data_IF_321950061367
#
_entry.id   IF_321950061367
#
_cell.length_a   1.000
_cell.length_b   1.000
_cell.length_c   1.000
_cell.angle_alpha   90.00
_cell.angle_beta   90.00
_cell.angle_gamma   90.00
#
_symmetry.space_group_name_H-M   'P 1'
#
loop_
_entity.id
_entity.type
_entity.pdbx_description
1 polymer ?
#
# COMPACT_ATOMS: atom_id res chain seq x y z
N UNK A 1 -53.17 2.41 40.91
CA UNK A 1 -52.42 3.21 39.83
C UNK A 1 -51.15 2.71 40.11
N UNK A 2 -50.36 1.77 40.84
CA UNK A 2 -48.85 1.71 41.33
C UNK A 2 -47.89 0.62 40.72
N UNK A 3 -48.92 -0.28 40.07
CA UNK A 3 -48.63 -1.74 39.90
C UNK A 3 -47.79 -2.06 37.88
N UNK A 4 -48.31 -0.83 37.48
CA UNK A 4 -48.02 -0.58 35.80
C UNK A 4 -46.83 0.45 35.70
N UNK A 5 -46.62 0.77 36.21
CA UNK A 5 -45.06 1.43 36.50
C UNK A 5 -43.73 0.86 36.95
N UNK A 6 -44.03 0.03 38.03
CA UNK A 6 -42.63 -0.86 38.13
C UNK A 6 -42.77 -1.84 36.91
N UNK A 7 -43.81 -2.12 36.14
CA UNK A 7 -43.25 -3.18 34.78
C UNK A 7 -42.88 -2.35 33.74
N UNK A 8 -43.18 -1.09 33.91
CA UNK A 8 -42.51 -0.71 33.11
C UNK A 8 -41.23 -0.10 33.35
N UNK A 9 -40.89 0.08 34.22
CA UNK A 9 -39.24 0.41 34.85
C UNK A 9 -38.50 -1.45 34.66
N UNK A 10 -39.02 -2.01 34.87
CA UNK A 10 -38.24 -3.44 34.89
C UNK A 10 -38.25 -3.61 33.59
N UNK A 11 -39.14 -3.54 32.71
CA UNK A 11 -38.82 -3.82 31.10
C UNK A 11 -37.93 -2.72 30.67
N UNK A 12 -37.70 -1.48 30.96
CA UNK A 12 -36.47 -0.78 30.50
C UNK A 12 -35.16 -1.46 30.95
N UNK A 13 -34.97 -1.37 32.17
CA UNK A 13 -33.92 -1.91 32.49
C UNK A 13 -33.26 -3.25 31.84
N UNK A 14 -34.08 -4.24 31.39
CA UNK A 14 -33.58 -5.56 31.03
C UNK A 14 -33.41 -5.53 29.08
N UNK A 15 -33.84 -4.41 28.50
CA UNK A 15 -33.39 -3.50 27.73
C UNK A 15 -31.96 -2.89 27.56
N UNK A 16 -31.82 -2.24 28.83
CA UNK A 16 -30.14 -1.62 28.72
C UNK A 16 -29.64 -2.52 29.24
N UNK A 17 -30.21 -3.99 29.88
CA UNK A 17 -29.09 -5.11 30.20
C UNK A 17 -28.72 -5.50 29.08
N UNK A 18 -29.58 -5.56 28.12
CA UNK A 18 -29.84 -6.61 26.44
C UNK A 18 -28.84 -5.84 25.79
N UNK A 19 -28.57 -4.77 25.74
CA UNK A 19 -27.94 -3.16 24.54
C UNK A 19 -26.69 -3.64 25.38
N UNK A 20 -25.92 -3.28 26.42
CA UNK A 20 -24.66 -3.34 26.98
C UNK A 20 -24.31 -4.67 27.05
N UNK A 21 -24.92 -5.81 27.10
CA UNK A 21 -24.18 -7.26 26.11
C UNK A 21 -24.40 -7.22 25.22
N UNK A 22 -24.90 -6.67 24.24
CA UNK A 22 -24.31 -6.34 22.89
C UNK A 22 -23.06 -6.11 22.52
N UNK A 23 -23.05 -4.81 23.25
CA UNK A 23 -22.07 -3.75 23.20
C UNK A 23 -20.52 -4.58 23.39
N UNK A 24 -21.02 -4.97 24.59
CA UNK A 24 -19.72 -5.54 25.40
C UNK A 24 -19.09 -6.75 24.73
N UNK A 25 -19.95 -7.78 23.67
CA UNK A 25 -19.88 -8.77 22.79
C UNK A 25 -19.38 -8.43 21.56
N UNK A 26 -19.67 -6.77 21.26
CA UNK A 26 -19.06 -6.31 19.51
C UNK A 26 -17.69 -5.40 20.16
N UNK A 27 -17.43 -5.08 21.44
CA UNK A 27 -15.74 -4.75 21.66
C UNK A 27 -15.40 -5.74 21.61
N UNK A 28 -15.35 -6.81 22.07
CA UNK A 28 -14.77 -8.01 22.30
C UNK A 28 -14.45 -9.04 21.07
N UNK A 29 -15.35 -8.44 19.99
CA UNK A 29 -15.01 -9.13 18.77
C UNK A 29 -14.11 -8.41 17.66
N UNK A 30 -14.13 -6.84 17.49
CA UNK A 30 -13.20 -5.75 17.48
C UNK A 30 -11.81 -6.11 18.48
N UNK A 31 -11.64 -6.36 19.11
CA UNK A 31 -10.16 -6.85 19.79
C UNK A 31 -9.51 -7.80 19.53
N UNK A 32 -10.50 -9.02 18.84
CA UNK A 32 -9.70 -10.38 18.57
C UNK A 32 -9.31 -10.40 17.22
N UNK A 33 -9.47 -9.19 15.79
CA UNK A 33 -9.35 -9.19 14.76
C UNK A 33 -7.90 -8.53 14.63
N UNK A 34 -7.27 -9.54 14.93
CA UNK A 34 -5.04 -9.51 14.65
C UNK A 34 -5.11 -9.57 13.28
N UNK A 35 -4.44 -9.32 12.34
CA UNK A 35 -4.11 -9.26 10.89
C UNK A 35 -3.66 -10.72 10.79
N UNK A 36 -3.56 -11.92 9.93
CA UNK A 36 -3.05 -13.07 9.49
C UNK A 36 -2.06 -12.71 8.99
N UNK A 37 -0.86 -11.91 9.12
CA UNK A 37 0.17 -11.93 8.67
C UNK A 37 1.45 -11.57 9.29
N UNK A 38 1.19 -12.65 10.78
CA UNK A 38 2.29 -12.74 12.04
C UNK A 38 2.28 -14.33 12.04
N UNK A 39 2.57 -14.98 11.47
CA UNK A 39 3.80 -16.57 12.11
C UNK A 39 4.52 -16.42 11.10
N UNK A 40 5.80 -16.30 11.51
CA UNK A 40 6.72 -17.67 11.44
C UNK A 40 8.04 -17.13 12.05
N UNK A 41 8.32 -16.98 13.56
CA UNK A 41 9.93 -16.90 14.04
C UNK A 41 9.91 -18.83 14.72
N UNK A 42 10.89 -19.47 13.86
CA UNK A 42 11.24 -20.22 13.73
C UNK A 42 12.57 -20.76 15.27
N UNK A 43 12.20 -21.34 16.21
CA UNK A 43 13.03 -21.99 17.59
C UNK A 43 14.40 -21.84 16.89
N UNK A 44 15.10 -21.29 17.73
CA UNK A 44 16.52 -21.43 17.91
C UNK A 44 16.44 -22.77 18.89
N UNK A 45 16.64 -24.03 18.27
CA UNK A 45 17.71 -24.77 19.34
C UNK A 45 19.09 -24.72 18.86
N UNK A 46 20.28 -24.83 19.83
CA UNK A 46 21.90 -24.60 19.64
C UNK A 46 21.69 -26.19 19.03
N UNK A 47 22.70 -26.24 18.42
CA UNK A 47 23.76 -27.71 17.75
C UNK A 47 24.80 -26.45 17.38
N UNK A 48 26.60 -27.30 18.25
CA UNK A 48 27.71 -27.01 17.92
C UNK A 48 28.26 -27.89 16.98
N UNK A 49 29.54 -27.54 16.22
CA UNK A 49 30.60 -28.18 15.48
C UNK A 49 29.97 -29.01 14.36
N UNK A 50 30.79 -28.58 13.12
CA UNK A 50 32.14 -28.74 12.96
C UNK A 50 32.53 -27.84 11.38
N UNK A 51 33.74 -27.74 11.50
CA UNK A 51 34.59 -26.70 10.27
C UNK A 51 34.55 -27.57 9.34
N UNK A 52 34.27 -27.14 8.29
CA UNK A 52 35.20 -28.10 6.87
C UNK A 52 35.29 -26.86 5.91
N UNK A 53 36.39 -26.19 5.35
CA UNK A 53 36.40 -25.12 4.91
C UNK A 53 36.10 -25.70 3.17
N UNK A 54 34.91 -24.73 2.61
CA UNK A 54 34.79 -24.87 1.29
C UNK A 54 35.15 -23.61 0.48
N UNK A 55 35.74 -23.58 -0.70
CA UNK A 55 36.14 -22.51 -1.42
C UNK A 55 35.78 -21.53 -1.82
N UNK A 56 35.36 -20.68 -0.89
CA UNK A 56 34.93 -19.48 -1.88
C UNK A 56 34.57 -19.22 -3.51
N UNK A 57 33.54 -19.68 -4.20
CA UNK A 57 33.17 -19.36 -5.95
C UNK A 57 32.54 -18.48 -5.92
N UNK A 58 33.12 -16.77 -5.57
CA UNK A 58 32.46 -15.58 -6.27
C UNK A 58 31.67 -16.21 -7.63
N UNK A 59 30.18 -16.25 -7.56
CA UNK A 59 29.32 -15.99 -8.57
C UNK A 59 28.60 -14.65 -8.19
N UNK A 60 29.53 -13.69 -8.88
CA UNK A 60 29.06 -12.59 -9.35
C UNK A 60 28.22 -12.51 -10.55
N UNK A 61 26.78 -13.04 -10.36
CA UNK A 61 25.47 -12.94 -11.41
C UNK A 61 24.19 -11.96 -10.78
N UNK A 62 24.40 -10.90 -11.09
CA UNK A 62 22.96 -10.54 -10.21
C UNK A 62 22.21 -10.83 -11.11
N UNK A 63 21.46 -12.20 -10.52
CA UNK A 63 20.14 -12.54 -10.77
C UNK A 63 19.01 -11.57 -10.29
N UNK A 64 18.84 -10.39 -11.58
CA UNK A 64 17.68 -9.72 -11.27
C UNK A 64 16.51 -10.62 -10.30
N UNK A 65 16.23 -9.80 -9.35
CA UNK A 65 14.90 -10.77 -8.74
C UNK A 65 13.62 -10.82 -9.05
N UNK A 66 12.79 -11.20 -9.29
CA UNK A 66 11.41 -11.32 -9.62
C UNK A 66 10.24 -10.92 -8.16
N UNK A 67 11.16 -10.42 -7.40
CA UNK A 67 11.25 -9.98 -6.33
C UNK A 67 10.46 -7.97 -6.07
N UNK A 68 11.30 -7.70 -6.41
CA UNK A 68 11.84 -6.45 -6.68
C UNK A 68 10.13 -5.30 -6.69
N UNK A 69 10.27 -4.80 -5.69
CA UNK A 69 8.88 -3.92 -5.12
C UNK A 69 8.71 -2.12 -5.34
N UNK A 70 7.57 -2.22 -6.19
CA UNK A 70 7.73 -0.68 -6.45
C UNK A 70 6.53 0.33 -5.66
N UNK A 71 6.58 1.24 -4.89
CA UNK A 71 5.05 1.96 -4.44
C UNK A 71 4.85 2.74 -5.35
N UNK A 72 3.24 2.47 -5.95
CA UNK A 72 2.61 3.22 -7.12
C UNK A 72 1.38 4.27 -6.12
N UNK A 73 1.15 5.47 -6.34
CA UNK A 73 0.09 5.76 -5.75
C UNK A 73 -0.78 6.69 -6.85
N UNK A 74 -2.86 6.61 -6.46
CA UNK A 74 -3.18 7.36 -7.47
C UNK A 74 -3.54 8.60 -6.73
N UNK A 75 -3.65 9.71 -7.11
CA UNK A 75 -3.56 10.80 -6.28
C UNK A 75 -4.57 11.34 -6.18
N UNK A 76 -5.25 12.41 -6.02
CA UNK A 76 -6.64 12.90 -5.37
C UNK A 76 -7.03 12.90 -6.68
N UNK A 77 -6.48 13.82 -7.80
CA UNK A 77 -7.47 13.78 -8.70
C UNK A 77 -7.42 12.63 -9.94
N UNK A 78 -6.74 11.79 -9.40
CA UNK A 78 -7.63 10.21 -10.20
C UNK A 78 -7.84 9.53 -9.76
N UNK A 79 -8.60 9.92 -7.95
CA UNK A 79 -9.40 9.21 -7.81
C UNK A 79 -10.99 9.97 -7.95
N UNK A 80 -10.48 11.14 -7.72
CA UNK A 80 -12.05 11.95 -7.90
C UNK A 80 -12.53 11.60 -9.52
N UNK A 81 -11.65 11.64 -10.37
CA UNK A 81 -11.67 11.24 -12.00
C UNK A 81 -12.04 10.15 -12.49
N UNK A 82 -12.40 9.01 -11.06
CA UNK A 82 -12.67 7.48 -11.15
C UNK A 82 -11.47 6.74 -12.35
N UNK A 83 -10.09 6.99 -11.81
CA UNK A 83 -9.18 6.91 -13.15
C UNK A 83 -8.57 5.43 -12.02
N UNK A 84 -8.54 5.21 -11.04
CA UNK A 84 -8.19 4.01 -9.82
C UNK A 84 -7.91 2.94 -10.56
N UNK A 85 -9.17 2.22 -11.38
CA UNK A 85 -9.00 0.80 -12.13
C UNK A 85 -8.42 0.56 -13.04
N UNK A 86 -8.41 2.06 -14.06
CA UNK A 86 -7.75 2.22 -14.94
C UNK A 86 -5.99 1.90 -15.09
N UNK A 87 -5.72 2.58 -13.75
CA UNK A 87 -4.00 2.82 -13.20
C UNK A 87 -3.79 0.80 -12.89
N UNK A 88 -4.67 0.07 -12.25
CA UNK A 88 -4.51 -0.74 -11.70
C UNK A 88 -4.28 -1.57 -12.16
N UNK A 89 -5.49 -1.82 -13.88
CA UNK A 89 -5.23 -3.06 -15.12
C UNK A 89 -4.00 -2.63 -15.66
N UNK A 90 -3.32 -1.83 -15.66
CA UNK A 90 -2.15 -1.53 -16.38
C UNK A 90 -0.51 -2.41 -16.04
N UNK A 91 -1.00 -2.66 -14.67
CA UNK A 91 0.07 -2.82 -13.90
C UNK A 91 -0.29 -4.41 -13.89
N UNK A 92 -1.94 -4.89 -13.32
CA UNK A 92 -2.20 -6.17 -13.93
C UNK A 92 -2.04 -6.84 -15.42
N UNK A 93 -2.46 -6.04 -16.55
CA UNK A 93 -1.85 -6.63 -17.69
C UNK A 93 -0.42 -6.95 -18.38
N UNK A 94 0.43 -6.47 -17.31
CA UNK A 94 1.99 -6.10 -17.33
C UNK A 94 2.35 -7.49 -17.23
N UNK A 95 1.69 -7.59 -15.96
CA UNK A 95 2.06 -9.16 -15.23
C UNK A 95 2.58 -8.98 -13.94
N UNK A 96 2.78 -7.97 -13.35
CA UNK A 96 3.13 -7.34 -11.74
C UNK A 96 2.53 -7.53 -11.20
N UNK A 97 2.84 -8.34 -9.96
CA UNK A 97 2.46 -9.18 -8.62
C UNK A 97 1.57 -8.06 -7.91
N UNK A 98 0.13 -7.84 -7.36
CA UNK A 98 -0.42 -7.09 -6.98
C UNK A 98 0.04 -7.79 -4.83
N UNK A 99 0.50 -6.77 -3.90
CA UNK A 99 0.97 -7.23 -2.79
C UNK A 99 0.16 -6.28 -2.12
N UNK A 100 -0.20 -4.97 -2.53
CA UNK A 100 -0.89 -4.02 -1.20
C UNK A 100 -2.01 -3.06 -1.94
N UNK A 101 -2.74 -2.32 -1.73
CA UNK A 101 -3.82 -2.12 -1.84
C UNK A 101 -4.76 -1.31 -1.15
N UNK A 102 -4.76 0.02 -0.99
CA UNK A 102 -5.20 0.93 0.16
C UNK A 102 -5.49 2.05 -0.12
N UNK A 103 -6.90 2.46 -0.09
CA UNK A 103 -7.55 4.07 -0.49
C UNK A 103 -7.26 4.57 0.94
N UNK A 104 -6.37 5.92 1.03
CA UNK A 104 -6.78 6.41 2.30
C UNK A 104 -6.85 8.01 2.42
N UNK A 105 -7.58 8.93 3.08
CA UNK A 105 -7.06 10.17 3.52
C UNK A 105 -5.73 10.35 4.05
N UNK A 106 -4.54 10.73 3.38
CA UNK A 106 -3.50 10.99 4.38
C UNK A 106 -3.23 12.17 4.61
N UNK A 107 -2.63 12.37 6.10
CA UNK A 107 -2.06 13.14 7.41
C UNK A 107 -1.64 13.84 6.70
N UNK A 108 -1.24 15.09 6.97
CA UNK A 108 -0.31 16.46 6.68
C UNK A 108 1.10 15.99 7.10
N UNK A 109 1.05 15.10 8.01
CA UNK A 109 2.72 14.51 8.44
C UNK A 109 3.32 13.58 7.61
N UNK A 110 2.47 12.50 7.62
CA UNK A 110 2.39 11.56 6.65
C UNK A 110 3.23 11.89 4.80
N UNK A 111 2.40 13.13 4.25
CA UNK A 111 3.06 13.75 3.06
C UNK A 111 4.30 14.70 3.26
N UNK A 112 4.22 15.25 4.43
CA UNK A 112 5.64 16.15 4.61
C UNK A 112 6.87 14.98 4.84
N UNK A 113 6.87 13.94 5.67
CA UNK A 113 7.74 12.87 5.40
C UNK A 113 7.90 12.13 4.26
N UNK A 114 6.66 12.00 3.23
CA UNK A 114 6.56 11.30 1.83
C UNK A 114 7.37 11.88 1.03
N UNK A 115 7.88 13.71 0.92
CA UNK A 115 7.73 14.37 -0.19
C UNK A 115 9.19 15.33 0.75
N UNK A 116 10.12 14.70 1.53
CA UNK A 116 10.33 15.33 2.81
C UNK A 116 11.91 15.75 1.71
N UNK A 117 12.55 15.41 0.60
CA UNK A 117 13.31 16.02 -0.11
C UNK A 117 12.46 17.16 -1.41
N UNK A 118 11.08 17.55 -0.83
CA UNK A 118 10.63 18.70 -1.82
C UNK A 118 10.56 19.65 -0.74
N UNK A 119 10.97 19.26 0.80
CA UNK A 119 10.57 20.49 1.38
C UNK A 119 11.25 22.44 1.56
N UNK A 120 12.26 21.79 0.73
CA UNK A 120 12.58 23.28 0.54
C UNK A 120 12.13 23.90 -0.86
N UNK A 121 11.17 23.16 -1.83
CA UNK A 121 11.19 23.66 -3.26
C UNK A 121 9.96 24.62 -2.84
N UNK A 122 9.90 25.89 -3.54
CA UNK A 122 8.53 26.92 -3.38
C UNK A 122 7.07 26.55 -3.99
N UNK A 123 6.99 25.74 -4.01
CA UNK A 123 5.54 24.36 -4.59
C UNK A 123 5.19 23.52 -3.72
N UNK A 124 5.90 23.35 -2.30
CA UNK A 124 5.92 21.93 -1.13
C UNK A 124 5.02 22.48 -0.78
N UNK A 125 4.09 23.53 -0.03
CA UNK A 125 3.19 23.72 0.43
C UNK A 125 1.78 23.52 -0.28
N UNK A 126 2.05 24.00 -1.64
CA UNK A 126 0.94 23.80 -2.72
C UNK A 126 0.11 22.35 -3.08
N UNK A 127 1.52 21.49 -3.23
CA UNK A 127 1.93 20.01 -3.11
C UNK A 127 1.20 19.16 -2.31
N UNK A 128 1.67 19.67 -0.55
CA UNK A 128 1.24 18.97 0.60
C UNK A 128 -0.48 19.66 0.92
N UNK A 129 -0.81 20.44 0.49
CA UNK A 129 -2.24 21.54 0.28
C UNK A 129 -3.16 20.15 -1.03
N UNK A 130 -2.66 20.01 -1.79
CA UNK A 130 -3.23 19.52 -2.98
C UNK A 130 -3.35 17.80 -2.46
N UNK A 131 -2.32 17.45 -2.14
CA UNK A 131 -2.28 15.59 -1.60
C UNK A 131 -3.17 15.36 -0.04
N UNK A 132 -3.75 16.35 0.29
CA UNK A 132 -4.67 16.57 1.58
C UNK A 132 -5.54 16.74 1.04
N UNK A 133 -6.31 17.12 -0.26
CA UNK A 133 -7.44 17.68 -0.51
C UNK A 133 -8.81 16.48 -0.92
N UNK A 134 -7.97 15.32 -0.91
CA UNK A 134 -9.17 13.93 -1.27
C UNK A 134 -8.44 12.85 -0.64
N UNK A 135 -9.16 11.92 -0.74
CA UNK A 135 -8.29 10.06 -1.03
C UNK A 135 -7.11 9.88 -2.09
N UNK A 136 -6.27 9.40 -1.45
CA UNK A 136 -4.95 8.55 -2.58
C UNK A 136 -5.48 7.01 -2.37
N UNK A 137 -4.67 6.34 -3.52
CA UNK A 137 -5.06 5.10 -3.74
C UNK A 137 -3.87 4.64 -3.48
N UNK A 138 -2.88 4.49 -2.26
CA UNK A 138 -1.66 3.38 -2.38
C UNK A 138 -1.53 1.72 -3.24
N UNK A 139 -0.67 1.83 -3.38
CA UNK A 139 -0.57 0.20 -4.22
C UNK A 139 1.12 -0.21 -4.14
N UNK A 140 0.98 -1.43 -3.83
CA UNK A 140 2.84 -2.15 -3.82
C UNK A 140 2.50 -2.87 -4.81
N UNK A 141 3.60 -3.28 -6.14
CA UNK A 141 3.28 -3.72 -6.91
C UNK A 141 5.04 -4.73 -6.85
N UNK A 142 4.77 -6.07 -7.43
CA UNK A 142 6.19 -6.48 -6.94
C UNK A 142 6.39 -7.28 -8.56
N UNK A 143 7.71 -7.35 -8.93
CA UNK A 143 8.42 -7.98 -10.07
C UNK A 143 9.73 -7.49 -10.46
N UNK A 144 9.95 -8.21 -11.89
CA UNK A 144 11.60 -8.27 -12.27
C UNK A 144 11.25 -6.62 -13.20
N UNK A 145 12.38 -5.28 -12.24
CA UNK A 145 12.59 -4.16 -12.76
C UNK A 145 11.01 -3.21 -12.43
N UNK A 146 10.56 -3.85 -11.08
CA UNK A 146 8.79 -3.29 -11.05
C UNK A 146 9.12 -1.59 -10.81
N UNK A 147 10.36 -1.01 -10.44
CA UNK A 147 10.57 0.30 -9.85
C UNK A 147 10.69 1.02 -11.31
N UNK A 148 11.76 0.42 -11.95
CA UNK A 148 12.08 0.95 -13.29
C UNK A 148 10.61 0.89 -14.55
N UNK A 149 10.23 -0.51 -14.66
CA UNK A 149 8.99 -0.20 -15.38
C UNK A 149 7.90 0.50 -15.10
N UNK A 150 7.34 -0.03 -13.75
CA UNK A 150 6.84 1.44 -13.21
C UNK A 150 6.56 2.82 -13.47
N UNK A 151 7.92 3.21 -13.66
CA UNK A 151 7.78 4.75 -13.84
C UNK A 151 7.42 4.70 -15.95
N UNK A 152 8.06 3.59 -16.51
CA UNK A 152 7.58 3.70 -18.12
C UNK A 152 5.86 3.26 -17.93
N UNK A 153 5.72 2.88 -17.44
CA UNK A 153 3.88 2.58 -17.43
C UNK A 153 3.32 4.34 -16.98
N UNK A 154 3.79 4.79 -15.67
CA UNK A 154 3.58 6.23 -15.29
C UNK A 154 3.50 7.58 -16.63
N UNK A 155 4.77 7.09 -17.38
CA UNK A 155 5.02 8.25 -18.12
C UNK A 155 5.87 9.16 -17.68
N UNK A 156 6.49 10.67 -18.04
CA UNK A 156 7.25 11.51 -17.67
C UNK A 156 6.51 12.21 -16.72
N UNK A 157 7.21 13.10 -15.63
CA UNK A 157 6.30 13.91 -14.58
C UNK A 157 5.50 14.45 -14.91
N UNK A 158 5.86 16.01 -15.90
CA UNK A 158 5.15 16.46 -16.72
C UNK A 158 4.91 15.64 -18.01
N UNK A 159 3.13 15.64 -17.99
CA UNK A 159 2.25 14.87 -18.95
C UNK A 159 2.75 15.36 -20.56
N UNK A 160 3.07 16.67 -20.76
CA UNK A 160 3.20 16.81 -22.10
C UNK A 160 4.66 16.23 -22.67
N UNK A 161 5.50 15.65 -21.64
CA UNK A 161 6.46 14.58 -22.25
C UNK A 161 6.52 13.58 -22.07
N UNK A 162 5.03 13.38 -22.40
CA UNK A 162 4.87 11.74 -21.75
C UNK A 162 4.14 11.05 -23.50
N UNK A 163 4.50 9.93 -23.35
CA UNK A 163 4.37 9.47 -24.74
C UNK A 163 2.89 8.67 -24.42
N UNK A 164 1.90 8.76 -25.74
CA UNK A 164 0.52 8.37 -26.00
C UNK A 164 1.05 6.55 -25.49
N UNK A 165 -0.27 6.21 -25.11
CA UNK A 165 -0.10 4.70 -24.24
C UNK A 165 0.20 4.32 -22.90
N UNK A 166 1.54 5.81 -22.19
CA UNK A 166 1.56 5.91 -20.72
C UNK A 166 0.20 6.53 -19.96
N UNK A 167 0.39 6.21 -18.89
CA UNK A 167 -1.01 6.89 -17.71
C UNK A 167 -1.20 8.41 -17.89
N UNK A 168 0.10 8.91 -17.79
CA UNK A 168 0.16 10.70 -17.84
C UNK A 168 -0.21 11.02 -19.18
N UNK A 169 0.46 10.50 -20.26
CA UNK A 169 -0.05 10.65 -21.71
C UNK A 169 -1.25 10.79 -22.19
N UNK A 170 -1.97 9.11 -21.69
CA UNK A 170 -3.27 9.04 -22.02
C UNK A 170 -4.40 9.70 -21.42
N UNK A 171 -3.78 10.46 -20.07
CA UNK A 171 -4.91 10.83 -19.20
C UNK A 171 -4.81 12.19 -18.30
N UNK A 172 -3.66 12.65 -18.75
CA UNK A 172 -2.94 14.26 -18.03
C UNK A 172 -2.74 15.31 -19.11
N UNK A 173 -2.95 16.41 -18.37
CA UNK A 173 -2.70 17.69 -19.52
C UNK A 173 -1.78 18.40 -18.63
N UNK A 174 -1.70 18.80 -17.76
CA UNK A 174 -0.84 19.81 -16.61
C UNK A 174 -0.08 19.35 -15.25
N UNK A 175 1.31 19.46 -15.21
CA UNK A 175 2.13 18.68 -14.24
C UNK A 175 1.90 18.76 -12.76
N UNK A 176 0.55 19.65 -12.49
CA UNK A 176 0.67 19.66 -11.06
C UNK A 176 -1.12 18.69 -10.86
N UNK A 177 -1.19 18.07 -11.77
CA UNK A 177 -2.68 17.73 -11.80
C UNK A 177 -2.44 16.10 -13.00
N UNK A 178 -1.12 15.45 -12.15
CA UNK A 178 -0.53 14.25 -13.33
C UNK A 178 -0.96 12.96 -12.37
N UNK A 179 -1.69 12.61 -12.02
CA UNK A 179 -2.62 11.61 -11.79
C UNK A 179 -1.93 10.61 -10.80
N UNK A 180 -1.14 10.43 -10.39
CA UNK A 180 -0.37 9.19 -9.82
C UNK A 180 1.26 9.82 -9.86
N UNK A 181 1.63 8.78 -8.45
CA UNK A 181 3.08 8.79 -8.11
C UNK A 181 4.13 7.19 -8.29
N UNK A 182 4.85 7.40 -8.73
CA UNK A 182 5.75 5.62 -8.20
C UNK A 182 7.16 5.70 -8.02
N UNK A 183 7.68 5.51 -7.22
CA UNK A 183 9.11 5.45 -6.56
C UNK A 183 10.34 5.52 -7.73
N UNK A 184 10.66 6.35 -7.48
CA UNK A 184 12.11 6.55 -8.60
C UNK A 184 13.53 5.78 -8.70
N UNK A 185 13.67 5.04 -7.55
CA UNK A 185 14.46 3.85 -7.80
C UNK A 185 14.22 3.13 -6.17
N UNK A 186 15.26 1.45 -6.16
CA UNK A 186 13.99 0.68 -5.09
C UNK A 186 14.51 1.00 -3.96
N UNK A 187 15.46 2.07 -3.60
CA UNK A 187 15.90 2.57 -2.04
C UNK A 187 14.28 3.46 -1.67
N UNK A 188 13.90 4.12 -2.58
CA UNK A 188 13.21 5.09 -2.70
C UNK A 188 11.65 4.26 -2.49
N UNK A 189 11.79 3.03 -3.01
CA UNK A 189 10.47 2.34 -3.25
C UNK A 189 10.38 1.45 -1.53
N UNK A 190 11.58 1.08 -1.18
CA UNK A 190 11.49 0.73 -0.11
C UNK A 190 11.03 1.52 1.42
N UNK A 191 11.57 3.00 0.93
CA UNK A 191 11.28 3.71 2.55
C UNK A 191 10.00 3.92 2.33
N UNK A 192 9.05 4.00 0.90
CA UNK A 192 7.66 4.80 1.01
C UNK A 192 7.00 3.42 0.76
N UNK A 193 7.49 2.57 1.05
CA UNK A 193 6.54 0.71 1.12
C UNK A 193 6.34 0.55 2.65
N UNK A 194 7.44 0.87 3.26
CA UNK A 194 7.48 0.98 4.73
C UNK A 194 6.58 2.15 5.45
N UNK A 195 6.63 3.38 4.47
CA UNK A 195 5.50 4.66 4.82
C UNK A 195 4.71 4.23 4.81
N UNK A 196 4.10 3.89 4.15
CA UNK A 196 2.67 3.82 3.68
C UNK A 196 1.82 2.51 3.89
N UNK A 197 2.92 1.50 4.41
CA UNK A 197 2.28 0.21 4.77
C UNK A 197 2.69 -0.31 5.40
N UNK A 198 2.90 0.28 6.85
CA UNK A 198 4.10 -0.35 8.13
C UNK A 198 3.41 -1.49 8.43
N UNK A 199 2.20 -2.43 8.21
CA UNK A 199 1.91 -3.25 8.66
C UNK A 199 2.20 -4.48 8.01
N UNK A 200 3.01 -3.75 7.11
CA UNK A 200 3.65 -4.54 5.81
C UNK A 200 2.72 -5.16 4.71
N UNK A 201 2.79 -5.81 3.61
CA UNK A 201 2.42 -6.31 2.31
C UNK A 201 2.49 -7.91 2.37
N UNK A 202 1.55 -8.24 1.61
CA UNK A 202 0.88 -9.91 1.27
C UNK A 202 2.20 -10.37 0.57
N UNK A 203 2.60 -11.65 0.96
CA UNK A 203 3.12 -12.33 0.13
C UNK A 203 2.74 -13.36 -0.03
N UNK A 204 2.49 -13.82 -1.11
CA UNK A 204 1.68 -14.97 -1.91
C UNK A 204 2.60 -15.39 -3.29
N UNK A 205 2.37 -17.02 -3.51
CA UNK A 205 3.11 -17.46 -4.44
C UNK A 205 1.59 -17.28 -5.88
N UNK A 206 1.97 -16.39 -6.91
CA UNK A 206 0.95 -16.60 -8.10
C UNK A 206 1.27 -17.96 -9.00
N UNK A 207 0.80 -19.09 -8.94
CA UNK A 207 0.28 -19.88 -9.92
C UNK A 207 0.82 -19.39 -11.69
N UNK A 208 0.33 -18.11 -12.21
CA UNK A 208 0.88 -18.04 -13.35
C UNK A 208 2.49 -17.21 -13.50
N UNK A 209 2.96 -17.40 -12.22
CA UNK A 209 4.14 -16.54 -12.36
C UNK A 209 5.06 -17.46 -13.29
N UNK A 210 5.42 -18.37 -13.76
CA UNK A 210 5.99 -19.61 -14.44
C UNK A 210 5.64 -18.78 -15.77
N UNK A 211 4.53 -18.66 -16.47
CA UNK A 211 4.12 -17.75 -17.47
C UNK A 211 4.83 -16.62 -18.02
N UNK A 212 5.17 -15.65 -16.67
CA UNK A 212 5.20 -14.50 -16.90
C UNK A 212 7.12 -14.33 -16.97
N UNK A 213 7.80 -15.01 -15.87
CA UNK A 213 9.02 -14.95 -15.93
C UNK A 213 9.82 -16.77 -16.30
N UNK A 214 11.27 -16.13 -16.57
CA UNK A 214 11.79 -17.76 -17.20
C UNK A 214 12.80 -18.37 -16.00
#
# INVERSE_FOLDING_TARGET
>A
MAGKELFYAAKSNLRIFQICIYLLILVAFFKGAENPCKTQTAAQTSFVSSSCSSSQTKSNSSKMSNQERTYIMVKPDGVERGLVGRILTRFEQKGYKLCSLQMMQPSKSLLEEHYKDLAKKPFFPGLIKYMSSAPVVGMVWAGKDAVKTGRKILGATNPLDSEPGTIRGDYCIDVSQNLCHGSDSVESAEREISLWFPAGVCDYQRKYDSFIYE
#
